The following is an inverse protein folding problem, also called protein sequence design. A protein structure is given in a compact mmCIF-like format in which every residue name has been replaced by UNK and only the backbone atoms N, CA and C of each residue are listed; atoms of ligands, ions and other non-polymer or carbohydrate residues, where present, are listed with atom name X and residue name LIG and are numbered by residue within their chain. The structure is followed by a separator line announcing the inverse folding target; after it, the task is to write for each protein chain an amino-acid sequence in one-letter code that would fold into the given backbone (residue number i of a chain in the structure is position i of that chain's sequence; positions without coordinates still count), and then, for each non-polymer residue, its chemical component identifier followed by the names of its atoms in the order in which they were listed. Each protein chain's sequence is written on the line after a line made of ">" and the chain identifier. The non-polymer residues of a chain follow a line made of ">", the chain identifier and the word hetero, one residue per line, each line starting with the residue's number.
data_IF_800118056247
#
_entry.id   IF_800118056247
#
_cell.length_a   1.000
_cell.length_b   1.000
_cell.length_c   1.000
_cell.angle_alpha   90.00
_cell.angle_beta   90.00
_cell.angle_gamma   90.00
#
_symmetry.space_group_name_H-M   'P 1'
#
loop_
_entity.id
_entity.type
_entity.pdbx_description
1 polymer ?
#
# COMPACT_ATOMS: atom_id res chain seq x y z
N UNK A 1 -1.38 -11.25 20.31
CA UNK A 1 -2.19 -9.83 19.70
C UNK A 1 -1.84 -9.16 18.38
N UNK A 2 -2.68 -9.35 17.34
CA UNK A 2 -2.85 -8.14 15.93
C UNK A 2 -2.27 -6.65 16.32
N UNK A 3 -1.18 -6.86 15.90
CA UNK A 3 -0.73 -5.35 16.12
C UNK A 3 -1.17 -4.20 15.25
N UNK A 4 -1.12 -5.25 14.29
CA UNK A 4 -1.73 -4.12 12.60
C UNK A 4 -2.40 -5.06 11.64
N UNK A 5 -3.43 -4.28 11.04
CA UNK A 5 -4.08 -5.06 9.85
C UNK A 5 -4.19 -4.15 8.73
N UNK A 6 -4.08 -4.84 7.48
CA UNK A 6 -3.77 -3.96 6.54
C UNK A 6 -4.80 -3.98 5.54
N UNK A 7 -5.44 -3.24 5.05
CA UNK A 7 -6.21 -3.26 4.03
C UNK A 7 -5.84 -3.03 2.52
N UNK A 8 -5.66 -3.58 1.63
CA UNK A 8 -5.20 -3.57 -0.08
C UNK A 8 -5.68 -4.76 -0.80
N UNK A 9 -6.00 -4.69 -2.10
CA UNK A 9 -6.11 -5.75 -3.21
C UNK A 9 -5.01 -6.47 -3.17
N UNK A 10 -5.68 -7.69 -4.22
CA UNK A 10 -5.23 -8.82 -4.55
C UNK A 10 -3.70 -8.39 -5.36
N UNK A 11 -4.14 -7.58 -5.73
CA UNK A 11 -3.16 -6.97 -7.20
C UNK A 11 -2.29 -5.66 -6.45
N UNK A 12 -2.07 -5.78 -4.93
CA UNK A 12 -1.66 -4.32 -4.71
C UNK A 12 -0.10 -5.06 -3.98
N UNK A 13 0.73 -4.02 -3.83
CA UNK A 13 2.02 -4.43 -2.78
C UNK A 13 1.95 -3.24 -2.15
N UNK A 14 2.91 -3.80 -0.57
CA UNK A 14 3.57 -2.34 0.02
C UNK A 14 5.14 -2.04 -0.24
N UNK A 15 5.29 -0.83 -1.10
CA UNK A 15 7.06 -0.77 -0.67
C UNK A 15 7.64 -0.49 0.43
N UNK A 16 8.46 -0.93 1.02
CA UNK A 16 9.39 -0.25 1.84
C UNK A 16 10.63 -0.11 1.56
N UNK A 17 11.26 0.85 2.04
CA UNK A 17 12.47 1.99 1.53
C UNK A 17 13.62 0.86 2.15
N UNK A 18 14.69 0.25 1.22
CA UNK A 18 15.96 -0.26 1.39
C UNK A 18 16.38 -0.33 2.90
N UNK A 19 15.98 0.78 3.02
CA UNK A 19 16.82 1.36 4.58
C UNK A 19 15.69 0.92 6.08
N UNK A 20 14.93 0.87 5.76
CA UNK A 20 13.37 0.56 6.70
C UNK A 20 13.14 -0.89 6.24
N UNK A 21 12.15 -1.18 7.41
CA UNK A 21 11.46 -2.74 7.60
C UNK A 21 10.33 -2.58 7.87
N UNK A 22 9.50 -3.55 7.44
CA UNK A 22 8.52 -2.86 7.70
C UNK A 22 7.81 -2.88 9.81
N UNK A 23 8.42 -3.72 10.03
CA UNK A 23 8.62 -2.82 11.61
C UNK A 23 8.85 -1.60 11.96
N UNK A 24 9.72 -1.29 12.05
CA UNK A 24 10.30 -0.13 12.37
C UNK A 24 9.15 0.96 11.71
N UNK A 25 8.86 0.87 10.59
CA UNK A 25 7.79 1.82 9.84
C UNK A 25 6.51 1.61 11.01
N UNK A 26 6.23 0.02 11.07
CA UNK A 26 5.02 0.60 12.34
C UNK A 26 5.19 1.15 13.43
N UNK A 27 6.17 0.45 13.79
CA UNK A 27 7.06 1.57 15.23
C UNK A 27 6.66 2.67 15.13
N UNK A 28 7.33 3.56 14.45
CA UNK A 28 7.10 4.82 14.34
C UNK A 28 5.33 5.08 13.83
N UNK A 29 4.38 4.95 13.83
CA UNK A 29 3.01 4.94 13.40
C UNK A 29 2.28 4.24 15.15
N UNK A 30 2.91 3.92 15.95
CA UNK A 30 2.58 3.60 16.98
C UNK A 30 1.20 4.33 17.30
N UNK A 31 1.75 5.83 17.64
CA UNK A 31 0.81 6.67 18.36
C UNK A 31 -0.71 6.91 17.33
N UNK A 32 -0.23 6.42 16.11
CA UNK A 32 -1.78 6.50 15.36
C UNK A 32 -2.64 5.00 15.65
N UNK A 33 -4.10 5.06 15.25
CA UNK A 33 -5.07 3.83 15.20
C UNK A 33 -5.68 3.76 13.83
N UNK A 34 -5.39 4.53 13.10
CA UNK A 34 -5.18 4.40 11.17
C UNK A 34 -4.51 5.28 10.87
N UNK A 35 -3.94 4.56 9.62
CA UNK A 35 -2.89 5.88 8.65
C UNK A 35 -3.39 4.80 7.31
N UNK A 36 -2.85 5.90 6.46
CA UNK A 36 -3.45 5.44 4.87
C UNK A 36 -2.44 5.66 4.22
N UNK A 37 -2.12 4.84 3.49
CA UNK A 37 -1.08 4.22 2.40
C UNK A 37 -1.35 4.91 1.21
N UNK A 38 -0.60 5.76 0.71
CA UNK A 38 0.26 6.48 -0.44
C UNK A 38 -0.29 5.58 -1.82
N UNK A 39 -1.31 5.77 -2.84
CA UNK A 39 -1.37 4.33 -3.60
C UNK A 39 -0.48 5.32 -4.71
N UNK A 40 0.53 3.99 -4.97
CA UNK A 40 1.50 4.66 -6.30
C UNK A 40 1.09 3.55 -7.91
N UNK A 41 0.18 4.15 -8.75
CA UNK A 41 -0.59 3.30 -9.78
C UNK A 41 0.26 3.02 -10.79
N UNK A 42 0.16 1.64 -11.41
CA UNK A 42 1.09 1.27 -12.75
C UNK A 42 1.00 1.78 -13.79
N UNK A 43 1.95 2.25 -14.92
CA UNK A 43 1.42 2.82 -16.41
C UNK A 43 1.44 1.81 -16.84
N UNK A 44 0.10 1.56 -17.21
CA UNK A 44 -0.06 0.84 -18.66
C UNK A 44 0.83 1.07 -20.29
N UNK A 45 1.28 2.30 -19.92
CA UNK A 45 2.12 2.62 -21.01
C UNK A 45 3.68 2.66 -20.77
N UNK A 46 3.81 2.01 -19.99
CA UNK A 46 5.81 1.99 -19.39
C UNK A 46 5.53 0.31 -18.98
N UNK A 47 6.94 0.18 -19.64
CA UNK A 47 7.45 -1.84 -18.71
C UNK A 47 8.55 -1.54 -18.91
N UNK A 48 9.04 -1.95 -17.08
CA UNK A 48 10.42 -2.44 -17.08
C UNK A 48 11.10 -3.25 -17.98
N UNK A 49 12.07 -2.61 -18.42
CA UNK A 49 13.24 -2.98 -19.48
C UNK A 49 14.83 -3.69 -18.88
N UNK A 50 14.67 -3.75 -16.99
CA UNK A 50 16.13 -3.51 -16.39
C UNK A 50 16.37 -4.92 -16.48
N UNK A 51 15.65 -6.15 -16.91
CA UNK A 51 16.10 -7.40 -16.66
C UNK A 51 16.19 -7.96 -18.81
N UNK A 52 16.18 -7.08 -18.96
CA UNK A 52 16.11 -7.29 -20.79
C UNK A 52 14.83 -8.71 -21.34
N UNK A 53 14.80 -8.18 -22.63
CA UNK A 53 13.56 -9.34 -23.35
C UNK A 53 14.29 -10.29 -23.17
N UNK A 54 15.15 -11.35 -22.69
CA UNK A 54 15.28 -12.52 -22.31
C UNK A 54 14.95 -12.88 -21.21
N UNK A 55 14.26 -12.32 -20.27
CA UNK A 55 13.85 -12.15 -18.93
C UNK A 55 12.82 -12.52 -18.43
N UNK A 56 12.04 -11.10 -19.63
CA UNK A 56 10.75 -10.91 -18.71
C UNK A 56 9.38 -11.86 -19.34
N UNK A 57 10.14 -12.75 -20.00
CA UNK A 57 8.73 -13.67 -19.77
C UNK A 57 8.63 -14.82 -18.85
N UNK A 58 9.38 -14.60 -17.75
CA UNK A 58 9.83 -15.45 -16.49
C UNK A 58 8.62 -14.68 -15.57
N UNK A 59 8.24 -13.07 -15.78
CA UNK A 59 7.56 -12.48 -15.07
C UNK A 59 5.96 -12.40 -14.53
N UNK A 60 5.37 -12.20 -13.59
CA UNK A 60 4.02 -12.10 -13.43
C UNK A 60 3.73 -10.52 -14.29
N UNK A 61 2.62 -10.42 -14.70
CA UNK A 61 2.67 -9.37 -15.55
C UNK A 61 2.63 -8.20 -14.32
N UNK A 62 2.29 -8.01 -12.92
CA UNK A 62 2.65 -6.70 -12.07
C UNK A 62 3.93 -6.19 -12.31
N UNK A 63 5.22 -7.46 -12.28
CA UNK A 63 6.31 -7.06 -12.35
C UNK A 63 7.01 -6.83 -13.77
N UNK A 64 6.38 -6.28 -14.60
CA UNK A 64 6.12 -5.56 -16.29
C UNK A 64 6.27 -4.45 -16.33
N UNK A 65 5.34 -4.19 -15.49
CA UNK A 65 5.02 -2.66 -15.29
C UNK A 65 5.89 -1.82 -14.66
N UNK A 66 6.08 -0.57 -15.31
CA UNK A 66 6.64 0.64 -14.39
C UNK A 66 5.45 1.31 -13.31
N UNK A 67 6.16 1.25 -12.26
CA UNK A 67 5.17 2.38 -11.21
C UNK A 67 5.51 3.73 -11.66
N UNK A 68 4.03 4.54 -11.91
CA UNK A 68 4.56 5.52 -12.45
C UNK A 68 3.05 6.95 -11.89
N UNK A 69 3.12 7.51 -11.33
CA UNK A 69 2.34 8.48 -10.66
C UNK A 69 1.29 9.18 -11.98
N UNK A 70 0.59 8.62 -12.66
CA UNK A 70 -0.24 8.78 -13.76
C UNK A 70 -1.50 9.05 -13.25
N UNK A 71 -1.57 9.87 -12.08
CA UNK A 71 -3.22 10.35 -11.55
C UNK A 71 -3.40 11.45 -12.17
N UNK A 72 -4.27 11.50 -13.01
CA UNK A 72 -4.87 13.00 -13.35
C UNK A 72 -5.78 14.09 -12.44
N UNK A 73 -6.49 13.08 -11.67
CA UNK A 73 -7.59 13.53 -10.63
C UNK A 73 -7.06 13.11 -9.34
N UNK A 74 -7.36 14.21 -8.39
CA UNK A 74 -7.44 13.16 -7.09
C UNK A 74 -8.71 12.24 -7.07
N UNK A 75 -8.00 10.87 -6.22
CA UNK A 75 -9.20 9.65 -6.23
C UNK A 75 -9.12 9.49 -4.59
N UNK A 76 -10.41 9.00 -3.86
CA UNK A 76 -10.80 8.93 -3.04
C UNK A 76 -10.18 7.36 -2.18
N UNK A 77 -9.68 6.28 -3.39
CA UNK A 77 -9.31 5.22 -3.11
C UNK A 77 -8.07 5.48 -1.88
N UNK A 78 -8.60 4.86 -0.60
CA UNK A 78 -6.99 4.87 0.37
C UNK A 78 -7.17 3.22 0.59
N UNK A 79 -5.58 2.96 0.47
CA UNK A 79 -5.44 1.85 1.17
C UNK A 79 -5.21 2.21 2.75
N UNK A 80 -5.38 1.70 3.57
CA UNK A 80 -5.33 1.68 5.36
C UNK A 80 -4.82 0.59 6.14
N UNK A 81 -4.30 0.99 6.89
CA UNK A 81 -3.82 -0.20 8.07
C UNK A 81 -4.65 0.49 9.15
N UNK A 82 -4.95 -0.36 10.22
CA UNK A 82 -5.45 -0.07 11.42
C UNK A 82 -5.27 -0.84 12.30
N UNK A 83 -4.97 -0.52 13.83
CA UNK A 83 -4.85 -1.15 15.08
C UNK A 83 -6.36 -2.10 15.37
N UNK A 84 -6.27 -3.05 15.38
CA UNK A 84 -7.30 -3.51 15.61
C UNK A 84 -7.79 -3.54 16.71
N UNK A 85 -7.93 -3.52 17.96
CA UNK A 85 -8.40 -3.31 19.50
C UNK A 85 -8.81 -1.78 19.06
N UNK A 86 -8.62 -0.76 18.68
CA UNK A 86 -9.11 0.09 18.46
C UNK A 86 -10.11 0.97 17.18
N UNK A 87 -11.22 -0.06 16.78
CA UNK A 87 -11.64 -0.28 15.70
C UNK A 87 -12.81 -0.70 15.79
N UNK A 88 -14.17 0.03 15.84
CA UNK A 88 -15.57 -1.05 15.95
C UNK A 88 -15.90 -2.01 14.86
N UNK A 89 -15.31 -0.66 13.69
CA UNK A 89 -15.59 -1.47 12.48
C UNK A 89 -14.87 -1.14 11.55
N UNK A 90 -14.59 -2.17 9.82
CA UNK A 90 -13.47 -1.80 9.23
C UNK A 90 -14.46 -0.95 7.81
N UNK A 91 -14.18 0.24 7.14
CA UNK A 91 -14.78 0.51 6.13
C UNK A 91 -14.30 0.49 4.59
N UNK A 92 -15.15 0.43 3.64
CA UNK A 92 -14.37 -0.22 1.95
C UNK A 92 -13.17 0.73 1.54
N UNK A 93 -12.71 1.81 2.39
CA UNK A 93 -11.71 2.96 2.01
C UNK A 93 -11.18 3.10 3.13
N UNK A 94 -11.71 3.32 4.54
CA UNK A 94 -11.01 4.23 5.79
C UNK A 94 -12.34 3.88 6.33
N UNK A 95 -11.82 3.04 8.06
CA UNK A 95 -12.96 3.10 8.96
C UNK A 95 -13.19 4.45 9.54
N UNK A 96 -14.36 4.83 9.80
CA UNK A 96 -15.20 6.06 10.44
C UNK A 96 -15.44 5.71 11.84
N UNK A 97 -15.03 5.13 12.75
CA UNK A 97 -15.50 4.35 13.81
C UNK A 97 -14.06 4.19 14.91
N UNK A 98 -13.27 4.98 14.54
CA UNK A 98 -12.09 4.51 15.72
C UNK A 98 -11.83 5.62 16.67
N UNK A 99 -11.37 5.14 18.23
CA UNK A 99 -10.98 6.03 19.32
C UNK A 99 -9.51 6.47 19.38
N UNK A 100 -9.48 7.59 18.27
CA UNK A 100 -8.09 7.58 18.61
C UNK A 100 -7.20 8.45 17.23
N UNK A 101 -6.14 8.53 16.95
CA UNK A 101 -5.35 9.34 16.05
C UNK A 101 -5.72 8.84 14.60
N UNK A 102 -5.99 9.74 13.18
CA UNK A 102 -5.42 9.25 11.91
C UNK A 102 -4.63 9.81 11.08
#
# INVERSE_FOLDING_TARGET
>A
MTKWMFFFDVDEFLHVPVKETISSVMESLEEYFQFTIELMPMSSRVCYSGDGPARTYRKWGIEKLAYRDVKKVPRRDRKYAVQPENVFAIGVHMSQNLQGKT
#
